data_IF_444022440509
#
_entry.id   IF_444022440509
#
_cell.length_a   1.000
_cell.length_b   1.000
_cell.length_c   1.000
_cell.angle_alpha   90.00
_cell.angle_beta   90.00
_cell.angle_gamma   90.00
#
_symmetry.space_group_name_H-M   'P 1'
#
loop_
_entity.id
_entity.type
_entity.pdbx_description
1 polymer ?
#
# COMPACT_ATOMS: atom_id res chain seq x y z
N UNK A 1 19.95 8.50 -10.16
CA UNK A 1 19.16 8.67 -11.20
C UNK A 1 18.15 9.15 -10.65
N UNK A 2 17.32 10.52 -10.70
CA UNK A 2 15.91 11.11 -10.16
C UNK A 2 15.37 10.27 -10.08
N UNK A 3 14.31 9.29 -9.06
CA UNK A 3 13.44 8.91 -8.78
C UNK A 3 11.93 9.32 -8.79
N UNK A 4 11.09 8.75 -9.35
CA UNK A 4 10.16 9.46 -9.77
C UNK A 4 9.17 9.67 -8.41
N UNK A 5 9.18 8.82 -7.02
CA UNK A 5 9.09 9.33 -6.33
C UNK A 5 9.12 11.10 -6.11
N UNK A 6 10.32 11.39 -6.24
CA UNK A 6 10.08 13.27 -5.93
C UNK A 6 9.87 14.33 -7.01
N UNK A 7 9.51 14.17 -8.25
CA UNK A 7 8.84 15.09 -9.36
C UNK A 7 7.87 14.27 -10.04
N UNK A 8 6.88 15.19 -9.85
CA UNK A 8 5.52 15.13 -10.36
C UNK A 8 5.75 16.06 -11.78
N UNK A 9 5.33 15.32 -12.75
CA UNK A 9 5.20 15.97 -14.15
C UNK A 9 3.96 16.13 -14.17
N UNK A 10 3.87 17.32 -14.65
CA UNK A 10 1.96 18.13 -15.49
C UNK A 10 1.95 18.08 -16.84
N UNK A 11 2.83 17.30 -17.73
CA UNK A 11 2.65 17.99 -18.79
C UNK A 11 1.74 16.54 -19.67
N UNK A 12 1.52 15.61 -18.94
CA UNK A 12 0.58 14.63 -20.00
C UNK A 12 -0.37 14.30 -18.77
N UNK A 13 -1.95 13.68 -19.20
CA UNK A 13 -2.82 13.02 -18.68
C UNK A 13 -3.14 11.90 -18.41
N UNK A 14 -2.69 10.68 -19.52
CA UNK A 14 -2.66 9.29 -19.38
C UNK A 14 -1.12 8.55 -19.30
N UNK A 15 -0.94 7.56 -18.97
CA UNK A 15 -0.34 6.36 -19.32
C UNK A 15 -0.98 5.52 -19.97
N UNK A 16 -0.31 4.69 -20.99
CA UNK A 16 -0.48 3.80 -21.54
C UNK A 16 0.19 3.05 -20.68
N UNK A 17 0.07 1.98 -20.01
CA UNK A 17 1.35 0.99 -19.14
C UNK A 17 0.76 -0.49 -20.09
N UNK A 18 1.96 -1.28 -20.24
CA UNK A 18 2.09 -2.77 -20.44
C UNK A 18 2.49 -3.38 -20.17
N UNK A 19 2.29 -4.37 -19.41
CA UNK A 19 3.33 -5.15 -18.02
C UNK A 19 3.73 -6.93 -18.94
N UNK A 20 4.61 -6.73 -19.22
CA UNK A 20 5.09 -8.31 -19.93
C UNK A 20 5.76 -8.62 -18.93
N UNK A 21 4.98 -10.36 -18.30
CA UNK A 21 5.63 -11.08 -17.58
C UNK A 21 6.45 -12.42 -18.11
N UNK A 22 7.25 -12.56 -18.21
CA UNK A 22 8.42 -13.39 -19.11
C UNK A 22 8.51 -14.95 -17.85
N UNK A 23 7.88 -16.04 -17.85
CA UNK A 23 8.23 -17.08 -17.06
C UNK A 23 10.02 -17.49 -17.44
N UNK A 24 11.17 -17.46 -17.26
CA UNK A 24 12.25 -17.65 -17.68
C UNK A 24 12.86 -19.30 -17.00
N UNK A 25 13.28 -19.67 -17.32
CA UNK A 25 14.26 -21.76 -16.16
C UNK A 25 14.75 -20.77 -15.11
N UNK A 26 14.91 -20.28 -14.91
CA UNK A 26 15.84 -19.24 -13.35
C UNK A 26 14.44 -18.75 -12.37
N UNK A 27 13.44 -18.23 -13.02
CA UNK A 27 12.45 -17.61 -12.36
C UNK A 27 11.60 -17.04 -13.25
N UNK A 28 10.88 -15.89 -13.02
CA UNK A 28 10.39 -14.84 -13.85
C UNK A 28 11.27 -12.90 -14.62
N UNK A 29 10.92 -12.62 -15.44
CA UNK A 29 11.08 -11.03 -16.01
C UNK A 29 9.63 -10.28 -15.57
N UNK A 30 10.13 -9.29 -15.29
CA UNK A 30 8.89 -7.76 -15.75
C UNK A 30 9.07 -6.65 -16.34
N UNK A 31 8.97 -6.87 -17.46
CA UNK A 31 8.67 -5.24 -18.48
C UNK A 31 7.82 -4.75 -18.34
N UNK A 32 7.97 -3.11 -18.01
CA UNK A 32 7.11 -2.59 -18.04
C UNK A 32 7.56 -1.29 -19.11
N UNK A 33 6.44 -0.97 -20.02
CA UNK A 33 6.85 -0.03 -21.27
C UNK A 33 5.51 1.05 -20.42
N UNK A 34 5.73 2.06 -20.20
CA UNK A 34 4.88 3.34 -19.80
C UNK A 34 5.08 4.39 -20.53
N UNK A 35 4.24 4.45 -21.52
CA UNK A 35 3.89 5.56 -22.86
C UNK A 35 3.44 6.81 -21.76
N UNK A 36 3.76 7.90 -21.38
CA UNK A 36 2.85 9.07 -21.61
C UNK A 36 2.49 9.53 -22.68
N UNK A 37 1.21 9.97 -22.48
CA UNK A 37 0.36 10.68 -23.52
C UNK A 37 -0.43 11.69 -23.42
N UNK A 38 -0.58 12.66 -24.33
CA UNK A 38 -1.60 13.80 -24.25
C UNK A 38 -2.45 13.94 -25.11
N UNK A 39 -3.83 13.70 -24.40
CA UNK A 39 -5.08 13.34 -25.58
C UNK A 39 -5.40 14.57 -25.26
N UNK A 40 -6.34 14.78 -27.20
CA UNK A 40 -6.85 16.16 -26.95
C UNK A 40 -8.24 15.30 -27.87
N UNK A 41 -9.74 15.94 -27.35
CA UNK A 41 -10.77 15.74 -28.03
C UNK A 41 -11.19 15.51 -29.55
N UNK A 42 -11.48 14.38 -30.23
CA UNK A 42 -11.48 14.20 -31.45
C UNK A 42 -9.80 13.65 -32.05
N UNK A 43 -9.07 13.89 -31.56
CA UNK A 43 -7.39 13.57 -32.00
C UNK A 43 -6.61 12.46 -31.82
N UNK A 44 -5.86 12.35 -32.63
CA UNK A 44 -4.90 11.17 -32.20
C UNK A 44 -3.95 11.52 -30.68
N UNK A 45 -3.73 10.79 -30.01
CA UNK A 45 -2.96 10.57 -29.10
C UNK A 45 -1.36 11.12 -29.38
N UNK A 46 -0.86 12.03 -28.71
CA UNK A 46 0.78 12.25 -28.69
C UNK A 46 0.96 11.70 -28.25
N UNK A 47 2.18 11.18 -28.15
CA UNK A 47 3.23 10.47 -27.12
C UNK A 47 4.53 11.22 -26.70
N UNK A 48 4.62 11.97 -25.82
CA UNK A 48 5.26 12.56 -24.66
C UNK A 48 7.12 11.74 -24.67
N UNK A 49 6.59 10.70 -24.44
CA UNK A 49 7.78 9.94 -23.88
C UNK A 49 7.17 8.30 -23.28
N UNK A 50 8.45 7.30 -23.71
CA UNK A 50 8.52 6.05 -23.76
C UNK A 50 9.27 5.88 -22.33
N UNK A 51 8.94 5.11 -21.31
CA UNK A 51 9.67 4.66 -20.27
C UNK A 51 9.89 3.26 -20.28
N UNK A 52 11.13 2.80 -20.01
CA UNK A 52 11.21 0.82 -20.19
C UNK A 52 11.36 0.46 -18.49
N UNK A 53 10.82 -0.12 -17.73
CA UNK A 53 11.65 -0.64 -16.44
C UNK A 53 11.82 -2.43 -16.67
N UNK A 54 12.14 -2.65 -16.21
CA UNK A 54 12.95 -4.39 -16.41
C UNK A 54 13.55 -4.63 -14.71
N UNK A 55 12.38 -5.20 -14.41
CA UNK A 55 12.82 -6.43 -12.74
C UNK A 55 12.93 -8.10 -13.55
N UNK A 56 14.34 -8.21 -12.63
CA UNK A 56 14.01 -9.92 -12.78
C UNK A 56 14.19 -10.88 -11.13
N UNK A 57 13.13 -11.38 -11.58
CA UNK A 57 12.79 -12.31 -9.98
C UNK A 57 13.94 -13.45 -10.47
N UNK A 58 13.91 -13.76 -9.44
CA UNK A 58 15.13 -14.95 -8.80
C UNK A 58 14.91 -15.50 -7.70
N UNK A 59 14.57 -17.19 -7.79
CA UNK A 59 14.51 -17.63 -6.29
C UNK A 59 16.14 -17.51 -5.70
N UNK A 60 16.24 -17.41 -4.37
CA UNK A 60 16.99 -17.29 -3.56
C UNK A 60 17.10 -18.31 -2.84
N UNK A 61 18.04 -18.95 -2.07
CA UNK A 61 18.35 -19.81 -0.99
C UNK A 61 19.24 -19.31 -0.34
N UNK A 62 19.45 -19.10 1.23
CA UNK A 62 20.20 -19.40 2.03
C UNK A 62 19.76 -18.10 2.62
N UNK A 63 18.73 -17.23 2.30
CA UNK A 63 18.65 -16.02 3.35
C UNK A 63 18.05 -16.15 4.43
N UNK A 64 18.58 -15.41 5.30
CA UNK A 64 17.81 -15.52 6.98
C UNK A 64 16.84 -14.91 6.88
N UNK A 65 15.62 -15.26 7.01
CA UNK A 65 14.29 -14.22 7.44
C UNK A 65 13.88 -14.49 8.92
N UNK A 66 15.04 -14.97 9.92
CA UNK A 66 14.91 -14.69 11.11
C UNK A 66 14.07 -13.75 12.08
N UNK A 67 14.94 -12.18 11.11
CA UNK A 67 14.47 -10.84 11.27
C UNK A 67 12.79 -10.95 11.73
N UNK A 68 12.73 -11.30 10.24
CA UNK A 68 11.16 -10.81 10.02
C UNK A 68 10.31 -11.79 10.63
N UNK A 69 10.58 -13.21 10.86
CA UNK A 69 9.78 -14.14 11.60
C UNK A 69 9.49 -13.99 12.87
N UNK A 70 10.69 -13.10 13.38
CA UNK A 70 11.04 -13.07 15.13
C UNK A 70 9.82 -11.88 14.84
N UNK A 71 10.07 -10.57 14.17
CA UNK A 71 8.66 -9.00 14.22
C UNK A 71 7.58 -10.11 14.16
N UNK A 72 7.15 -10.89 13.00
CA UNK A 72 5.87 -11.33 12.92
C UNK A 72 5.15 -12.16 13.89
N UNK A 73 6.30 -12.84 14.70
CA UNK A 73 5.66 -13.59 15.89
C UNK A 73 5.42 -12.85 17.00
N UNK A 74 6.28 -12.26 17.33
CA UNK A 74 5.86 -10.68 18.22
C UNK A 74 4.87 -9.96 18.03
N UNK A 75 4.38 -9.63 17.29
CA UNK A 75 3.35 -8.84 16.54
C UNK A 75 2.07 -9.36 16.35
N UNK A 76 2.27 -10.41 15.65
CA UNK A 76 1.00 -11.14 15.12
C UNK A 76 -0.16 -11.11 15.80
N UNK A 77 -0.89 -11.32 17.29
CA UNK A 77 -1.59 -11.01 17.99
C UNK A 77 -2.26 -9.38 17.33
N UNK A 78 -1.19 -8.04 17.51
CA UNK A 78 -1.58 -6.97 17.43
C UNK A 78 -2.01 -6.67 16.26
N UNK A 79 -1.40 -7.35 15.07
CA UNK A 79 -1.45 -7.49 13.58
C UNK A 79 -3.53 -7.70 13.10
N UNK A 80 -3.17 -9.06 13.99
CA UNK A 80 -4.95 -9.99 14.01
C UNK A 80 -5.95 -8.52 14.24
N UNK A 81 -5.44 -8.23 15.30
CA UNK A 81 -6.96 -6.79 15.97
C UNK A 81 -6.52 -5.94 15.08
N UNK A 82 -5.46 -5.37 14.58
CA UNK A 82 -5.81 -4.52 13.29
C UNK A 82 -6.93 -4.96 11.82
N UNK A 83 -6.58 -6.16 11.84
CA UNK A 83 -7.25 -6.57 10.52
C UNK A 83 -8.89 -6.81 11.09
N UNK A 84 -8.91 -7.42 12.38
CA UNK A 84 -10.52 -7.50 13.03
C UNK A 84 -11.72 -6.31 12.92
N UNK A 85 -10.66 -5.31 13.26
CA UNK A 85 -10.83 -3.33 13.41
C UNK A 85 -11.33 -3.25 11.42
N UNK A 86 -10.34 -3.71 10.67
CA UNK A 86 -10.53 -3.22 9.06
C UNK A 86 -11.67 -3.47 9.28
N UNK A 87 -11.69 -5.08 9.20
CA UNK A 87 -13.19 -5.99 9.12
C UNK A 87 -14.49 -5.53 9.44
N UNK A 88 -14.64 -5.20 10.61
CA UNK A 88 -15.76 -4.71 11.11
C UNK A 88 -15.77 -2.65 10.15
N UNK A 89 -14.89 -2.10 10.40
CA UNK A 89 -15.02 -0.96 9.55
C UNK A 89 -15.80 -0.85 8.07
N UNK A 90 -14.95 -2.30 7.38
CA UNK A 90 -15.24 -2.35 6.03
C UNK A 90 -16.74 -2.95 5.68
N UNK A 91 -17.66 -3.69 6.91
CA UNK A 91 -18.65 -4.24 6.38
C UNK A 91 -19.56 -3.20 6.50
N UNK A 92 -19.49 -1.64 7.41
CA UNK A 92 -20.08 -0.85 6.88
C UNK A 92 -20.83 -0.56 5.43
N UNK A 93 -21.51 0.29 5.07
CA UNK A 93 -22.01 0.27 3.89
C UNK A 93 -21.19 1.51 3.32
N UNK A 94 -20.61 2.16 4.08
CA UNK A 94 -19.61 3.57 3.19
C UNK A 94 -18.65 3.37 4.58
N UNK A 95 -17.34 3.32 3.97
CA UNK A 95 -16.01 3.82 4.67
C UNK A 95 -14.66 4.79 4.01
N UNK A 96 -14.90 5.83 4.81
CA UNK A 96 -14.00 6.99 4.24
C UNK A 96 -12.76 7.02 4.91
N UNK A 97 -11.72 7.44 4.56
CA UNK A 97 -10.37 7.66 5.13
C UNK A 97 -10.05 9.50 5.49
N UNK A 98 -9.91 9.61 6.65
CA UNK A 98 -9.94 11.11 6.56
C UNK A 98 -8.63 11.93 6.73
N UNK A 99 -7.84 11.41 5.98
CA UNK A 99 -6.45 12.16 5.85
C UNK A 99 -5.87 12.61 4.70
N UNK A 100 -5.19 13.33 4.02
CA UNK A 100 -4.63 14.34 2.90
C UNK A 100 -3.96 13.27 2.50
N UNK A 101 -4.38 13.23 0.64
CA UNK A 101 -3.25 12.46 0.13
C UNK A 101 -1.46 12.39 0.46
N UNK A 102 -0.85 11.52 0.62
CA UNK A 102 0.61 11.26 1.04
C UNK A 102 0.47 11.49 2.43
N UNK A 103 -0.22 11.55 3.23
CA UNK A 103 0.19 11.54 4.50
C UNK A 103 0.10 10.07 5.21
N UNK A 104 1.15 9.69 6.02
CA UNK A 104 0.70 8.06 6.52
C UNK A 104 1.00 8.40 8.01
N UNK A 105 0.69 8.77 8.75
CA UNK A 105 -0.04 9.03 10.63
C UNK A 105 -0.69 7.65 10.99
N UNK A 106 -1.79 7.51 10.04
CA UNK A 106 -2.21 6.23 10.05
C UNK A 106 -1.29 4.98 9.95
N UNK A 107 -0.20 4.73 8.78
CA UNK A 107 0.76 3.92 9.03
C UNK A 107 1.36 3.54 10.04
N UNK A 108 1.63 4.88 10.22
CA UNK A 108 3.01 5.12 11.63
C UNK A 108 2.41 4.84 13.03
N UNK A 109 1.75 5.15 13.26
CA UNK A 109 1.20 4.49 14.48
C UNK A 109 0.43 3.61 14.45
N UNK A 110 0.34 2.87 13.45
CA UNK A 110 0.15 1.19 13.74
C UNK A 110 0.60 0.46 13.95
N UNK A 111 2.43 0.61 12.99
CA UNK A 111 3.70 0.34 13.45
C UNK A 111 4.28 0.88 14.57
N UNK A 112 4.06 2.02 15.26
CA UNK A 112 4.64 2.37 16.40
C UNK A 112 3.46 1.22 17.73
N UNK A 113 2.35 1.07 17.78
CA UNK A 113 1.54 0.68 18.48
C UNK A 113 2.32 -0.67 18.26
N UNK A 114 2.28 -1.21 17.14
CA UNK A 114 2.82 -2.39 17.01
C UNK A 114 4.31 -2.59 17.79
N UNK A 115 5.48 -2.12 17.47
CA UNK A 115 6.81 -2.01 18.23
C UNK A 115 6.57 -1.87 19.98
N UNK A 116 5.17 -0.95 20.77
CA UNK A 116 4.96 -0.57 21.82
C UNK A 116 4.47 -2.52 22.67
N UNK A 117 3.41 -2.64 21.39
CA UNK A 117 2.94 -4.78 21.63
C UNK A 117 3.88 -5.38 22.10
N UNK A 118 4.91 -4.89 20.98
CA UNK A 118 5.72 -6.12 20.97
C UNK A 118 7.03 -6.18 22.35
N UNK A 119 6.76 -4.96 23.39
CA UNK A 119 7.44 -4.48 24.39
C UNK A 119 6.54 -5.23 25.46
N UNK A 120 4.95 -4.71 25.40
CA UNK A 120 4.39 -4.85 26.40
C UNK A 120 3.08 -5.66 25.70
N UNK A 121 3.30 -7.10 25.61
CA UNK A 121 1.92 -7.39 25.30
C UNK A 121 0.47 -7.47 25.63
N UNK A 122 0.14 -6.65 26.47
CA UNK A 122 -1.08 -6.47 26.47
C UNK A 122 -2.20 -5.87 25.80
N UNK A 123 -3.18 -6.96 25.17
CA UNK A 123 -3.61 -6.75 23.85
C UNK A 123 -4.88 -5.79 24.05
N UNK A 124 -5.06 -5.68 25.36
CA UNK A 124 -6.22 -4.93 25.86
C UNK A 124 -6.23 -3.16 26.16
N UNK A 125 -4.75 -3.13 26.61
CA UNK A 125 -4.66 -1.63 26.42
C UNK A 125 -3.74 -0.99 25.07
N UNK A 126 -3.74 -2.14 23.85
CA UNK A 126 -3.03 -1.58 22.92
C UNK A 126 -4.55 -1.67 21.82
N UNK A 127 -5.46 -2.53 21.77
CA UNK A 127 -7.01 -2.43 21.61
C UNK A 127 -7.35 -0.84 21.47
N UNK A 128 -7.84 -0.45 22.81
CA UNK A 128 -7.87 0.83 22.95
C UNK A 128 -7.09 2.23 22.05
N UNK A 129 -5.99 2.12 22.18
CA UNK A 129 -5.30 3.52 21.55
C UNK A 129 -5.09 2.93 20.07
N UNK A 130 -5.58 1.59 19.83
CA UNK A 130 -5.62 0.71 17.99
C UNK A 130 -7.29 1.55 17.63
N UNK A 131 -7.79 1.90 18.58
CA UNK A 131 -9.66 2.25 18.60
C UNK A 131 -9.50 3.92 18.35
N UNK A 132 -8.95 4.61 19.10
CA UNK A 132 -8.55 6.14 18.97
C UNK A 132 -7.71 6.33 18.22
N UNK A 133 -6.64 5.60 17.61
CA UNK A 133 -6.21 5.72 16.24
C UNK A 133 -6.80 5.81 14.92
N UNK A 134 -7.59 4.71 14.91
CA UNK A 134 -8.79 4.54 14.08
C UNK A 134 -10.03 6.06 13.67
N UNK A 135 -10.09 5.88 15.26
CA UNK A 135 -11.52 7.20 14.95
C UNK A 135 -10.90 8.73 14.34
N UNK A 136 -9.69 8.80 14.28
CA UNK A 136 -9.15 10.50 14.49
C UNK A 136 -9.04 9.93 12.45
N UNK A 137 -8.87 8.83 12.19
CA UNK A 137 -8.48 8.92 10.68
C UNK A 137 -9.64 7.87 9.26
N UNK A 138 -10.82 7.17 9.97
CA UNK A 138 -11.22 5.92 9.47
C UNK A 138 -12.68 6.67 9.98
N UNK A 139 -13.72 6.91 8.80
CA UNK A 139 -14.90 7.14 9.06
C UNK A 139 -15.74 5.91 8.49
N UNK A 140 -16.46 5.24 9.50
CA UNK A 140 -17.73 4.36 8.46
C UNK A 140 -18.53 4.80 8.88
N UNK A 141 -20.10 4.21 8.20
CA UNK A 141 -21.40 4.65 8.73
C UNK A 141 -22.21 3.76 7.90
N UNK A 142 -23.11 3.97 8.50
CA UNK A 142 -24.25 3.28 8.17
C UNK A 142 -25.26 3.61 6.85
N UNK A 143 -26.11 3.62 5.92
CA UNK A 143 -27.02 4.26 5.89
C UNK A 143 -28.06 4.39 6.68
N UNK A 144 -28.48 5.39 6.63
CA UNK A 144 -29.82 5.30 7.40
C UNK A 144 -31.24 5.49 6.13
N UNK A 145 -31.30 4.00 6.32
CA UNK A 145 -32.50 4.27 4.90
C UNK A 145 -33.11 5.02 5.27
N UNK A 146 -33.47 6.31 4.41
CA UNK A 146 -34.97 7.02 5.02
C UNK A 146 -36.13 6.61 3.35
#
# INVERSE_FOLDING_TARGET
MPRREYTTRDDYQLINAENRHTITPQGWTHEQDNTKVIRANDQKDTVLVREFGFNEYRRISGYDFSAAMNYWQSTAPFWAAVRALWNDKLTKDSTALAFPTGDNQLIDGLFKLAEDYKQQSDLKTHESKLDDLFHQFVNAENKAFK
#
